data_IF_926203550446
#
_entry.id   IF_926203550446
#
_cell.length_a   1.000
_cell.length_b   1.000
_cell.length_c   1.000
_cell.angle_alpha   90.00
_cell.angle_beta   90.00
_cell.angle_gamma   90.00
#
_symmetry.space_group_name_H-M   'P 1'
#
loop_
_entity.id
_entity.type
_entity.pdbx_description
1 polymer ?
2 non-polymer ?
3 water ?
#
# COMPACT_ATOMS: atom_id res chain seq x y z
N UNK A 3 1.92 18.06 19.69
CA UNK A 3 1.95 17.66 18.27
C UNK A 3 2.32 16.22 18.08
N UNK A 4 2.06 15.74 16.90
CA UNK A 4 2.34 14.34 16.59
C UNK A 4 3.86 14.14 16.53
N UNK A 5 4.41 13.15 17.26
CA UNK A 5 5.85 12.96 17.24
C UNK A 5 6.35 12.25 16.01
N UNK A 6 7.63 12.42 15.69
CA UNK A 6 8.32 11.73 14.63
C UNK A 6 9.10 10.59 15.18
N UNK A 7 8.82 9.43 14.65
CA UNK A 7 9.39 8.19 15.08
C UNK A 7 10.58 7.89 14.18
N UNK A 8 11.70 7.47 14.78
CA UNK A 8 12.83 7.08 13.99
C UNK A 8 12.77 5.71 13.32
N UNK A 9 13.73 5.44 12.51
CA UNK A 9 13.83 4.14 11.88
C UNK A 9 15.24 3.89 11.49
N UNK A 10 15.53 2.61 11.19
CA UNK A 10 16.78 2.26 10.58
C UNK A 10 16.57 1.36 9.40
N UNK A 11 17.44 1.49 8.41
CA UNK A 11 17.45 0.59 7.26
C UNK A 11 18.16 -0.67 7.68
N UNK A 12 17.45 -1.79 7.66
CA UNK A 12 18.02 -3.10 7.94
C UNK A 12 18.80 -3.59 6.70
N UNK A 13 18.14 -3.57 5.55
CA UNK A 13 18.67 -4.17 4.37
C UNK A 13 18.09 -3.53 3.13
N UNK A 14 18.91 -3.43 2.08
CA UNK A 14 18.46 -2.92 0.76
C UNK A 14 18.35 -4.13 -0.09
N UNK A 15 17.30 -4.18 -0.89
CA UNK A 15 17.07 -5.29 -1.85
C UNK A 15 16.89 -4.66 -3.23
N UNK A 16 17.23 -5.34 -4.28
CA UNK A 16 17.00 -4.80 -5.63
C UNK A 16 15.51 -4.63 -5.92
N UNK A 17 15.16 -3.56 -6.65
CA UNK A 17 13.80 -3.44 -7.13
C UNK A 17 13.86 -3.07 -8.59
N UNK A 18 12.92 -3.60 -9.37
CA UNK A 18 12.89 -3.38 -10.83
C UNK A 18 12.44 -1.96 -11.11
N UNK A 19 13.26 -1.21 -11.89
CA UNK A 19 12.91 0.18 -12.14
C UNK A 19 11.83 0.32 -13.22
N UNK A 20 11.32 -0.79 -13.78
CA UNK A 20 10.10 -0.70 -14.57
C UNK A 20 8.83 -0.73 -13.74
N UNK A 21 8.94 -0.96 -12.43
CA UNK A 21 7.76 -1.15 -11.63
C UNK A 21 7.17 0.16 -11.21
N UNK A 22 6.04 0.55 -11.79
CA UNK A 22 5.42 1.83 -11.39
C UNK A 22 4.47 1.47 -10.22
N UNK A 23 5.03 1.21 -9.03
CA UNK A 23 4.33 0.65 -7.87
C UNK A 23 3.04 1.40 -7.54
N UNK A 24 1.96 0.62 -7.38
CA UNK A 24 0.67 1.16 -6.94
C UNK A 24 0.21 0.50 -5.69
N UNK A 25 0.92 -0.46 -5.14
CA UNK A 25 0.52 -1.14 -3.88
C UNK A 25 1.42 -2.33 -3.68
N UNK A 26 1.54 -2.78 -2.45
CA UNK A 26 2.49 -3.86 -2.16
C UNK A 26 2.02 -4.64 -0.94
N UNK A 27 2.21 -5.96 -0.96
CA UNK A 27 2.02 -6.72 0.30
C UNK A 27 2.96 -7.88 0.32
N UNK A 28 3.11 -8.56 1.42
CA UNK A 28 4.02 -9.67 1.52
C UNK A 28 3.19 -10.88 1.95
N UNK A 29 3.51 -12.01 1.35
CA UNK A 29 2.80 -13.21 1.77
C UNK A 29 3.64 -14.46 1.54
N UNK A 30 3.84 -15.26 2.61
CA UNK A 30 4.54 -16.58 2.48
C UNK A 30 5.87 -16.42 1.71
N UNK A 31 6.63 -15.42 2.05
CA UNK A 31 7.96 -15.27 1.54
C UNK A 31 8.08 -14.52 0.24
N UNK A 32 6.97 -14.08 -0.37
CA UNK A 32 7.06 -13.31 -1.62
C UNK A 32 6.37 -11.98 -1.47
N UNK A 33 6.83 -11.05 -2.28
CA UNK A 33 6.10 -9.80 -2.41
C UNK A 33 5.11 -9.86 -3.54
N UNK A 34 4.02 -9.12 -3.43
CA UNK A 34 3.06 -8.97 -4.52
C UNK A 34 2.98 -7.47 -4.71
N UNK A 35 3.07 -7.05 -5.95
CA UNK A 35 3.19 -5.64 -6.26
C UNK A 35 2.28 -5.24 -7.43
N UNK A 36 1.44 -4.23 -7.31
CA UNK A 36 0.57 -3.70 -8.37
C UNK A 36 1.41 -2.67 -9.14
N UNK A 37 1.36 -2.63 -10.44
CA UNK A 37 2.09 -1.59 -11.19
C UNK A 37 1.09 -0.95 -12.10
N UNK A 38 1.11 0.40 -12.15
CA UNK A 38 0.01 1.19 -12.59
C UNK A 38 0.38 1.89 -13.80
N UNK A 39 -0.35 1.57 -14.87
CA UNK A 39 -0.46 2.50 -16.01
C UNK A 39 -1.68 2.05 -16.79
N UNK A 40 -2.47 2.99 -17.26
CA UNK A 40 -3.67 2.54 -17.96
C UNK A 40 -3.21 1.78 -19.22
N UNK A 41 -2.04 2.15 -19.77
CA UNK A 41 -1.42 1.53 -20.99
C UNK A 41 -0.59 0.24 -20.85
N UNK A 42 -0.56 -0.30 -19.63
CA UNK A 42 -0.01 -1.62 -19.28
C UNK A 42 0.05 -1.66 -17.78
N UNK A 43 -0.77 -2.47 -17.20
CA UNK A 43 -0.92 -2.52 -15.77
C UNK A 43 -0.84 -3.98 -15.36
N UNK A 44 -0.22 -4.28 -14.23
CA UNK A 44 0.01 -5.66 -13.88
C UNK A 44 -0.04 -5.88 -12.41
N UNK A 45 -0.14 -7.14 -12.03
CA UNK A 45 0.10 -7.58 -10.64
C UNK A 45 1.25 -8.57 -10.70
N UNK A 46 2.25 -8.36 -9.90
CA UNK A 46 3.51 -9.14 -10.02
C UNK A 46 3.71 -9.90 -8.72
N UNK A 47 4.13 -11.16 -8.81
CA UNK A 47 4.64 -11.90 -7.66
C UNK A 47 6.15 -11.84 -7.77
N UNK A 48 6.80 -11.36 -6.73
CA UNK A 48 8.23 -10.97 -6.81
C UNK A 48 9.04 -11.65 -5.74
N UNK A 49 10.17 -12.15 -6.15
CA UNK A 49 11.15 -12.72 -5.22
C UNK A 49 11.83 -11.57 -4.44
N UNK A 50 11.71 -11.58 -3.12
CA UNK A 50 12.31 -10.52 -2.32
C UNK A 50 13.78 -10.33 -2.54
N UNK A 51 14.53 -11.41 -2.50
CA UNK A 51 15.94 -11.30 -2.41
C UNK A 51 16.56 -10.77 -3.73
N UNK A 52 15.90 -11.07 -4.85
CA UNK A 52 16.46 -10.77 -6.18
C UNK A 52 15.66 -9.66 -6.89
N UNK A 53 14.45 -9.41 -6.43
CA UNK A 53 13.58 -8.45 -7.15
C UNK A 53 13.00 -8.99 -8.44
N UNK A 54 13.29 -10.24 -8.78
CA UNK A 54 12.83 -10.83 -10.06
C UNK A 54 11.34 -11.20 -9.99
N UNK A 55 10.68 -11.06 -11.13
CA UNK A 55 9.26 -11.40 -11.27
C UNK A 55 9.13 -12.89 -11.45
N UNK A 56 8.36 -13.50 -10.54
CA UNK A 56 8.10 -14.98 -10.61
C UNK A 56 6.83 -15.30 -11.41
N UNK A 57 5.84 -14.40 -11.34
CA UNK A 57 4.55 -14.62 -11.97
C UNK A 57 3.93 -13.23 -12.18
N UNK A 58 3.05 -13.06 -13.16
CA UNK A 58 2.39 -11.77 -13.36
C UNK A 58 1.05 -11.97 -14.04
N UNK A 59 0.18 -11.04 -13.78
CA UNK A 59 -1.12 -11.03 -14.41
C UNK A 59 -1.27 -9.62 -14.96
N UNK A 60 -1.94 -9.49 -16.10
CA UNK A 60 -2.33 -8.18 -16.67
C UNK A 60 -3.74 -7.82 -16.14
N UNK A 61 -3.86 -6.58 -15.73
CA UNK A 61 -5.15 -6.05 -15.27
C UNK A 61 -6.10 -5.92 -16.46
N UNK A 62 -7.41 -6.31 -16.27
CA UNK A 62 -8.33 -6.23 -17.39
C UNK A 62 -8.31 -4.84 -18.12
N UNK A 63 -7.98 -4.78 -19.42
CA UNK A 63 -8.06 -3.51 -20.20
C UNK A 63 -9.44 -2.94 -20.25
N UNK A 64 -9.54 -1.61 -20.25
CA UNK A 64 -8.61 -0.49 -20.27
C UNK A 64 -8.28 0.03 -18.90
N UNK A 65 -8.38 -0.80 -17.89
CA UNK A 65 -8.16 -0.27 -16.52
C UNK A 65 -6.75 -0.09 -16.16
N UNK A 66 -6.53 0.73 -15.12
CA UNK A 66 -5.18 0.96 -14.51
C UNK A 66 -5.35 0.43 -13.11
N UNK A 67 -4.60 -0.60 -12.76
CA UNK A 67 -4.64 -1.15 -11.42
C UNK A 67 -4.10 -0.20 -10.38
N UNK A 68 -4.67 -0.29 -9.21
CA UNK A 68 -4.27 0.51 -8.07
C UNK A 68 -3.88 -0.45 -6.92
N UNK A 69 -4.25 -0.11 -5.68
CA UNK A 69 -3.82 -0.93 -4.53
C UNK A 69 -4.29 -2.37 -4.51
N UNK A 70 -3.61 -3.20 -3.71
CA UNK A 70 -3.86 -4.65 -3.65
C UNK A 70 -3.74 -5.13 -2.22
N UNK A 71 -4.42 -6.26 -1.94
CA UNK A 71 -4.30 -6.92 -0.66
C UNK A 71 -4.56 -8.39 -0.80
N UNK A 72 -4.01 -9.23 0.04
CA UNK A 72 -4.39 -10.65 0.06
C UNK A 72 -5.48 -10.89 1.09
N UNK A 73 -6.38 -11.80 0.77
CA UNK A 73 -7.41 -12.26 1.71
C UNK A 73 -7.60 -13.72 1.49
N UNK A 74 -7.15 -14.57 2.45
CA UNK A 74 -7.27 -16.00 2.27
C UNK A 74 -6.61 -16.44 0.95
N UNK A 75 -7.36 -17.02 0.03
CA UNK A 75 -6.83 -17.57 -1.21
C UNK A 75 -6.97 -16.55 -2.36
N UNK A 76 -7.36 -15.33 -2.02
CA UNK A 76 -7.65 -14.28 -3.02
C UNK A 76 -6.70 -13.09 -2.98
N UNK A 77 -6.56 -12.45 -4.13
CA UNK A 77 -5.89 -11.14 -4.25
C UNK A 77 -6.91 -10.16 -4.72
N UNK A 78 -7.13 -9.12 -3.93
CA UNK A 78 -8.18 -8.09 -4.27
C UNK A 78 -7.49 -6.83 -4.72
N UNK A 79 -7.98 -6.25 -5.82
CA UNK A 79 -7.33 -5.07 -6.37
C UNK A 79 -8.33 -4.00 -6.71
N UNK A 80 -7.97 -2.72 -6.51
CA UNK A 80 -8.75 -1.56 -6.93
C UNK A 80 -8.25 -1.05 -8.27
N UNK A 81 -9.04 -0.18 -8.90
CA UNK A 81 -8.54 0.51 -10.07
C UNK A 81 -8.57 1.98 -9.79
N UNK A 82 -7.77 2.72 -10.51
CA UNK A 82 -7.75 4.15 -10.20
C UNK A 82 -9.11 4.90 -10.41
N UNK A 83 -9.55 4.93 -11.66
CA UNK A 83 -10.72 5.77 -11.96
C UNK A 83 -11.81 4.97 -12.65
N UNK A 84 -11.69 3.64 -12.65
CA UNK A 84 -12.66 2.81 -13.35
C UNK A 84 -13.86 2.36 -12.51
N UNK A 85 -13.82 2.65 -11.20
CA UNK A 85 -14.92 2.35 -10.23
C UNK A 85 -14.98 0.86 -9.90
N UNK A 86 -14.06 0.14 -10.50
CA UNK A 86 -14.13 -1.30 -10.62
C UNK A 86 -12.99 -1.92 -9.87
N UNK A 87 -13.30 -3.04 -9.22
CA UNK A 87 -12.26 -3.83 -8.57
C UNK A 87 -12.27 -5.24 -9.10
N UNK A 88 -11.21 -5.97 -8.84
CA UNK A 88 -11.06 -7.34 -9.30
C UNK A 88 -10.62 -8.25 -8.17
N UNK A 89 -11.05 -9.48 -8.27
CA UNK A 89 -10.57 -10.47 -7.32
C UNK A 89 -9.91 -11.55 -8.15
N UNK A 90 -8.67 -11.89 -7.81
CA UNK A 90 -7.93 -12.93 -8.49
C UNK A 90 -7.79 -14.12 -7.57
N UNK A 91 -7.70 -15.33 -8.15
CA UNK A 91 -7.17 -16.45 -7.35
C UNK A 91 -5.69 -16.15 -7.14
N UNK A 92 -5.25 -16.15 -5.90
CA UNK A 92 -3.89 -15.81 -5.57
C UNK A 92 -2.87 -16.74 -6.22
N UNK A 93 -3.08 -18.05 -6.12
CA UNK A 93 -2.08 -18.98 -6.65
C UNK A 93 -1.80 -18.82 -8.12
N UNK A 94 -2.86 -18.73 -8.94
CA UNK A 94 -2.68 -18.63 -10.39
C UNK A 94 -2.67 -17.19 -10.96
N UNK A 95 -2.97 -16.21 -10.11
CA UNK A 95 -3.17 -14.79 -10.50
C UNK A 95 -4.13 -14.68 -11.69
N UNK A 96 -5.22 -15.44 -11.68
CA UNK A 96 -6.19 -15.35 -12.74
C UNK A 96 -7.44 -14.66 -12.15
N UNK A 97 -8.03 -13.74 -12.88
CA UNK A 97 -9.19 -13.06 -12.38
C UNK A 97 -10.40 -14.00 -12.23
N UNK A 98 -11.07 -13.80 -11.11
CA UNK A 98 -12.24 -14.66 -10.75
C UNK A 98 -13.52 -13.94 -10.52
N UNK A 99 -13.41 -12.68 -10.18
CA UNK A 99 -14.57 -11.89 -9.91
C UNK A 99 -14.31 -10.43 -10.08
N UNK A 100 -15.42 -9.66 -10.12
CA UNK A 100 -15.28 -8.22 -10.23
C UNK A 100 -16.28 -7.55 -9.31
N UNK A 101 -16.03 -6.32 -8.96
CA UNK A 101 -16.97 -5.64 -8.08
C UNK A 101 -16.88 -4.14 -8.39
N UNK A 102 -17.86 -3.36 -7.91
CA UNK A 102 -17.91 -1.93 -8.20
C UNK A 102 -18.03 -1.18 -6.92
N UNK A 103 -17.42 0.00 -6.87
CA UNK A 103 -17.49 0.81 -5.68
C UNK A 103 -17.62 2.29 -6.05
N UNK A 104 -18.20 3.10 -5.13
CA UNK A 104 -18.21 4.53 -5.39
C UNK A 104 -16.84 5.23 -5.25
N UNK A 105 -16.53 6.20 -6.13
CA UNK A 105 -15.26 6.98 -6.02
C UNK A 105 -14.00 6.34 -6.64
N UNK A 106 -12.81 6.78 -6.18
CA UNK A 106 -11.54 6.41 -6.76
C UNK A 106 -10.96 5.32 -5.85
N UNK A 107 -10.20 4.42 -6.43
CA UNK A 107 -9.59 3.37 -5.61
C UNK A 107 -8.12 3.70 -5.54
N UNK A 108 -7.64 3.91 -4.33
CA UNK A 108 -6.21 4.18 -4.14
C UNK A 108 -5.47 3.03 -3.54
N UNK A 109 -5.81 2.63 -2.31
CA UNK A 109 -5.01 1.58 -1.66
C UNK A 109 -5.89 0.68 -0.79
N UNK A 110 -5.36 -0.50 -0.46
CA UNK A 110 -6.08 -1.47 0.37
C UNK A 110 -5.14 -2.08 1.35
N UNK A 111 -5.64 -2.53 2.50
CA UNK A 111 -4.90 -3.48 3.31
C UNK A 111 -5.96 -4.29 4.08
N UNK A 112 -5.56 -5.11 5.05
CA UNK A 112 -6.55 -5.87 5.83
C UNK A 112 -5.99 -6.17 7.17
N UNK A 113 -6.89 -6.35 8.12
CA UNK A 113 -6.50 -6.95 9.43
C UNK A 113 -7.01 -8.39 9.39
N UNK A 114 -7.33 -8.98 10.55
CA UNK A 114 -7.80 -10.39 10.41
C UNK A 114 -9.28 -10.56 10.09
N UNK A 115 -10.02 -9.48 9.93
CA UNK A 115 -11.45 -9.61 9.72
C UNK A 115 -11.95 -8.75 8.58
N UNK A 116 -11.26 -7.62 8.29
CA UNK A 116 -11.82 -6.62 7.37
C UNK A 116 -10.74 -6.10 6.44
N UNK A 117 -11.20 -5.55 5.32
CA UNK A 117 -10.28 -4.80 4.47
C UNK A 117 -10.44 -3.33 4.80
N UNK A 118 -9.39 -2.56 4.54
CA UNK A 118 -9.35 -1.09 4.75
C UNK A 118 -8.96 -0.48 3.43
N UNK A 119 -9.79 0.45 2.97
CA UNK A 119 -9.58 1.07 1.64
C UNK A 119 -9.42 2.61 1.78
N UNK A 120 -8.37 3.10 1.12
CA UNK A 120 -8.17 4.55 0.88
C UNK A 120 -8.77 4.94 -0.50
N UNK A 121 -9.40 6.14 -0.63
CA UNK A 121 -10.02 6.61 -1.89
C UNK A 121 -9.51 8.03 -2.18
N UNK A 122 -8.38 8.37 -1.55
CA UNK A 122 -7.76 9.74 -1.69
C UNK A 122 -8.29 10.75 -0.69
N UNK A 123 -9.41 10.43 -0.02
CA UNK A 123 -9.99 11.32 1.02
C UNK A 123 -9.47 10.93 2.40
N UNK A 124 -9.89 11.61 3.47
CA UNK A 124 -9.45 11.34 4.85
C UNK A 124 -10.29 10.23 5.50
N UNK A 125 -11.27 9.74 4.75
CA UNK A 125 -12.15 8.69 5.35
C UNK A 125 -11.74 7.32 4.76
N UNK A 126 -11.10 6.48 5.56
CA UNK A 126 -10.81 5.09 5.16
C UNK A 126 -12.08 4.21 5.35
N UNK A 127 -12.39 3.46 4.30
CA UNK A 127 -13.56 2.55 4.29
C UNK A 127 -13.15 1.19 4.87
N UNK A 128 -14.02 0.64 5.72
CA UNK A 128 -13.79 -0.72 6.24
C UNK A 128 -14.78 -1.64 5.49
N UNK A 129 -14.25 -2.68 4.83
CA UNK A 129 -15.06 -3.50 3.95
C UNK A 129 -15.14 -4.93 4.41
N UNK A 130 -16.31 -5.55 4.18
CA UNK A 130 -16.42 -6.92 4.41
C UNK A 130 -15.61 -7.70 3.31
N UNK A 131 -14.69 -8.61 3.66
CA UNK A 131 -13.87 -9.22 2.60
C UNK A 131 -14.65 -10.04 1.61
N UNK A 132 -15.67 -10.77 2.06
CA UNK A 132 -16.38 -11.62 1.07
C UNK A 132 -17.30 -10.90 0.14
N UNK A 133 -18.00 -9.89 0.62
CA UNK A 133 -18.95 -9.22 -0.23
C UNK A 133 -18.42 -7.91 -0.75
N UNK A 134 -17.30 -7.41 -0.17
CA UNK A 134 -16.83 -6.07 -0.49
C UNK A 134 -17.73 -4.96 -0.13
N UNK A 135 -18.77 -5.26 0.65
CA UNK A 135 -19.65 -4.17 1.09
C UNK A 135 -19.01 -3.35 2.19
N UNK A 136 -19.23 -2.04 2.19
CA UNK A 136 -18.73 -1.22 3.26
C UNK A 136 -19.48 -1.43 4.57
N UNK A 137 -18.77 -1.69 5.66
CA UNK A 137 -19.38 -1.93 6.98
C UNK A 137 -18.95 -0.93 8.06
N UNK A 138 -18.05 -0.03 7.72
CA UNK A 138 -17.60 0.95 8.70
C UNK A 138 -16.64 1.92 8.07
N UNK A 139 -16.16 2.86 8.88
CA UNK A 139 -15.09 3.76 8.41
C UNK A 139 -14.24 4.29 9.54
N UNK A 140 -13.14 4.91 9.15
CA UNK A 140 -12.23 5.55 10.09
C UNK A 140 -11.93 6.91 9.48
N UNK A 141 -12.23 7.98 10.23
CA UNK A 141 -11.82 9.31 9.80
C UNK A 141 -10.46 9.59 10.40
N UNK A 142 -9.48 9.77 9.53
CA UNK A 142 -8.11 9.94 9.97
C UNK A 142 -7.82 11.42 10.22
N UNK A 143 -7.26 11.66 11.38
CA UNK A 143 -6.80 13.06 11.72
C UNK A 143 -5.41 13.10 12.28
N UNK A 144 -4.70 14.19 12.02
CA UNK A 144 -3.36 14.41 12.63
C UNK A 144 -3.36 15.73 13.33
N UNK A 145 -3.20 15.67 14.64
CA UNK A 145 -3.34 16.84 15.53
C UNK A 145 -4.66 17.51 15.21
N UNK A 146 -5.67 16.72 14.85
CA UNK A 146 -7.02 17.28 14.54
C UNK A 146 -7.34 17.69 13.10
N UNK A 147 -6.36 17.78 12.22
CA UNK A 147 -6.56 18.16 10.83
C UNK A 147 -6.82 16.88 10.00
N UNK A 148 -7.86 16.88 9.17
CA UNK A 148 -8.09 15.72 8.30
C UNK A 148 -6.87 15.39 7.47
N UNK A 149 -6.55 14.11 7.40
CA UNK A 149 -5.43 13.70 6.56
C UNK A 149 -5.89 12.89 5.34
N UNK A 150 -5.77 13.47 4.12
CA UNK A 150 -6.20 12.79 2.88
C UNK A 150 -5.01 12.51 1.98
N UNK A 151 -5.23 12.04 0.75
CA UNK A 151 -4.13 11.70 -0.17
C UNK A 151 -3.26 10.66 0.45
N UNK A 152 -3.87 9.53 0.73
CA UNK A 152 -3.16 8.36 1.31
C UNK A 152 -2.94 7.28 0.26
N UNK A 153 -1.78 7.28 -0.41
CA UNK A 153 -1.68 6.56 -1.69
C UNK A 153 -1.30 5.06 -1.36
N UNK A 154 -0.98 4.69 -0.08
CA UNK A 154 -0.71 3.27 0.21
C UNK A 154 -0.99 2.99 1.65
N UNK A 155 -1.48 1.77 1.93
CA UNK A 155 -1.80 1.36 3.31
C UNK A 155 -1.11 0.05 3.64
N UNK A 156 -0.92 -0.19 4.94
CA UNK A 156 -0.49 -1.52 5.36
C UNK A 156 -0.88 -1.67 6.82
N UNK A 157 -1.47 -2.79 7.19
CA UNK A 157 -1.82 -3.08 8.56
C UNK A 157 -0.65 -3.66 9.28
N UNK A 158 -0.24 -3.07 10.41
CA UNK A 158 0.99 -3.56 11.13
C UNK A 158 0.67 -3.55 12.61
N UNK A 159 0.62 -4.74 13.18
CA UNK A 159 0.46 -4.87 14.69
C UNK A 159 -0.66 -4.00 15.25
N UNK A 160 -1.84 -4.07 14.68
CA UNK A 160 -2.99 -3.42 15.21
C UNK A 160 -3.12 -1.99 14.86
N UNK A 161 -2.24 -1.50 13.98
CA UNK A 161 -2.31 -0.10 13.58
C UNK A 161 -2.33 -0.05 12.08
N UNK A 162 -2.81 1.07 11.57
CA UNK A 162 -2.82 1.27 10.11
C UNK A 162 -1.65 2.19 9.73
N UNK A 163 -0.76 1.77 8.86
CA UNK A 163 0.25 2.67 8.31
C UNK A 163 -0.29 3.18 6.99
N UNK A 164 -0.13 4.47 6.76
CA UNK A 164 -0.60 5.09 5.50
C UNK A 164 0.45 6.04 4.98
N UNK A 165 0.82 5.85 3.72
CA UNK A 165 1.73 6.85 3.11
C UNK A 165 1.02 8.12 2.73
N UNK A 166 1.67 9.26 3.03
CA UNK A 166 1.21 10.60 2.72
C UNK A 166 2.33 11.14 1.70
N UNK A 167 2.12 10.87 0.46
CA UNK A 167 3.12 11.19 -0.52
C UNK A 167 3.44 12.63 -0.61
N UNK A 168 2.51 13.52 -0.30
CA UNK A 168 2.90 14.86 -0.52
C UNK A 168 3.77 15.39 0.60
N UNK A 169 3.90 14.63 1.68
CA UNK A 169 4.85 15.08 2.70
C UNK A 169 6.01 14.07 2.90
N UNK A 170 6.03 12.98 2.10
CA UNK A 170 7.09 11.86 2.22
C UNK A 170 7.11 10.98 3.61
N UNK A 171 6.05 11.09 4.26
CA UNK A 171 5.86 10.54 5.55
C UNK A 171 4.92 9.40 5.51
N UNK A 172 5.15 8.45 6.43
CA UNK A 172 4.08 7.45 6.73
C UNK A 172 3.45 7.85 8.03
N UNK A 173 2.14 7.84 8.11
CA UNK A 173 1.40 8.04 9.34
C UNK A 173 1.14 6.70 9.99
N UNK A 174 1.43 6.53 11.30
CA UNK A 174 0.95 5.34 12.06
C UNK A 174 -0.35 5.80 12.70
N UNK A 175 -1.43 5.13 12.36
CA UNK A 175 -2.81 5.48 12.77
C UNK A 175 -3.39 4.49 13.76
N UNK A 176 -3.95 5.03 14.84
CA UNK A 176 -4.70 4.20 15.83
C UNK A 176 -6.06 3.95 15.19
N UNK A 177 -6.38 2.68 14.81
CA UNK A 177 -7.63 2.54 14.07
C UNK A 177 -8.91 2.75 14.89
N UNK A 178 -8.79 2.61 16.20
CA UNK A 178 -9.95 2.83 17.09
C UNK A 178 -10.39 4.33 17.12
N UNK A 179 -9.44 5.28 16.98
CA UNK A 179 -9.73 6.74 17.14
C UNK A 179 -9.55 7.48 15.80
N UNK A 180 -8.78 6.85 14.93
CA UNK A 180 -8.43 7.46 13.66
C UNK A 180 -7.30 8.49 13.80
N UNK A 181 -6.74 8.61 15.00
CA UNK A 181 -5.73 9.66 15.23
C UNK A 181 -4.35 9.11 14.83
N UNK A 182 -3.58 9.99 14.20
CA UNK A 182 -2.20 9.69 13.86
C UNK A 182 -1.47 9.72 15.17
N UNK A 183 -0.77 8.64 15.49
CA UNK A 183 0.08 8.58 16.67
C UNK A 183 1.55 8.90 16.46
N UNK A 184 2.02 8.80 15.22
CA UNK A 184 3.41 9.17 14.93
C UNK A 184 3.55 9.33 13.46
N UNK A 185 4.49 10.17 13.05
CA UNK A 185 5.01 10.18 11.66
C UNK A 185 6.28 9.40 11.52
N UNK A 186 6.52 8.75 10.40
CA UNK A 186 7.81 8.22 10.04
C UNK A 186 8.22 9.00 8.79
N UNK A 187 9.33 9.71 8.84
CA UNK A 187 9.71 10.60 7.73
C UNK A 187 10.74 9.84 6.89
N UNK A 188 10.33 9.30 5.76
CA UNK A 188 11.25 8.52 4.95
C UNK A 188 11.91 9.34 3.84
N UNK A 189 11.99 10.64 4.00
CA UNK A 189 12.54 11.49 2.88
C UNK A 189 13.93 10.97 2.44
N UNK A 190 14.73 10.48 3.38
CA UNK A 190 16.06 9.93 3.04
C UNK A 190 16.08 8.81 1.95
N UNK A 191 14.97 8.11 1.80
CA UNK A 191 14.86 6.99 0.87
C UNK A 191 14.25 7.37 -0.47
N UNK A 192 13.61 8.50 -0.54
CA UNK A 192 12.93 8.92 -1.75
C UNK A 192 14.04 9.33 -2.78
N UNK A 193 14.02 8.75 -3.99
CA UNK A 193 15.14 8.96 -4.95
C UNK A 193 15.43 10.40 -5.21
N UNK A 194 14.40 11.23 -5.27
CA UNK A 194 14.74 12.66 -5.27
C UNK A 194 13.64 13.58 -4.77
N UNK A 195 13.61 13.72 -3.45
CA UNK A 195 12.68 14.58 -2.74
C UNK A 195 12.88 16.05 -3.13
N UNK A 196 14.09 16.40 -3.54
CA UNK A 196 14.43 17.77 -3.96
C UNK A 196 13.71 18.38 -5.19
N UNK A 197 13.21 17.55 -6.11
CA UNK A 197 12.58 18.07 -7.34
C UNK A 197 11.05 18.21 -7.20
N UNK A 198 10.46 19.04 -8.08
CA UNK A 198 9.01 19.09 -8.25
C UNK A 198 8.43 17.66 -8.57
N UNK A 199 7.46 17.21 -7.78
CA UNK A 199 7.05 15.78 -7.78
C UNK A 199 5.55 15.70 -7.83
N UNK A 200 4.95 14.97 -8.75
CA UNK A 200 3.49 14.65 -8.65
C UNK A 200 3.29 13.18 -8.32
N UNK A 201 2.04 12.73 -8.18
CA UNK A 201 1.81 11.43 -7.61
C UNK A 201 2.15 10.33 -8.62
N UNK A 202 2.49 10.71 -9.83
CA UNK A 202 2.95 9.77 -10.83
C UNK A 202 4.46 9.61 -10.89
N UNK A 203 5.22 10.48 -10.17
CA UNK A 203 6.73 10.56 -10.23
C UNK A 203 7.26 9.45 -9.29
N UNK A 204 8.52 9.51 -8.81
CA UNK A 204 9.05 8.32 -8.06
C UNK A 204 8.71 8.31 -6.55
N UNK A 205 7.39 8.36 -6.27
CA UNK A 205 6.91 8.49 -4.91
C UNK A 205 6.96 7.11 -4.26
N UNK A 206 7.07 7.10 -2.93
CA UNK A 206 6.85 5.87 -2.13
C UNK A 206 5.44 5.41 -2.42
N UNK A 207 5.25 4.14 -2.65
CA UNK A 207 3.92 3.70 -3.02
C UNK A 207 3.69 2.25 -2.63
N UNK A 208 4.61 1.64 -1.88
CA UNK A 208 4.44 0.23 -1.51
C UNK A 208 4.91 0.09 -0.07
N UNK A 209 4.06 -0.39 0.80
CA UNK A 209 4.42 -0.65 2.19
C UNK A 209 3.95 -2.09 2.45
N UNK A 210 4.84 -2.99 2.81
CA UNK A 210 4.45 -4.39 3.00
C UNK A 210 4.97 -4.93 4.35
N UNK A 211 4.18 -5.62 5.11
CA UNK A 211 4.61 -6.13 6.37
C UNK A 211 4.58 -7.66 6.37
N UNK A 212 5.71 -8.26 6.73
CA UNK A 212 5.83 -9.70 6.94
C UNK A 212 5.57 -9.93 8.42
N UNK A 213 4.32 -10.36 8.76
CA UNK A 213 4.05 -10.46 10.17
C UNK A 213 4.74 -11.63 10.83
N UNK A 214 5.06 -12.67 10.06
CA UNK A 214 5.68 -13.84 10.71
C UNK A 214 7.06 -13.49 11.29
N UNK A 215 7.80 -12.67 10.56
CA UNK A 215 9.15 -12.35 10.97
C UNK A 215 9.33 -10.90 11.40
N UNK A 216 8.21 -10.13 11.44
CA UNK A 216 8.19 -8.72 11.82
C UNK A 216 9.13 -7.92 10.96
N UNK A 217 8.94 -8.00 9.65
CA UNK A 217 9.76 -7.20 8.72
C UNK A 217 8.87 -6.23 7.98
N UNK A 218 9.27 -4.98 7.90
CA UNK A 218 8.53 -3.93 7.23
C UNK A 218 9.31 -3.54 5.98
N UNK A 219 8.68 -3.56 4.79
CA UNK A 219 9.37 -3.21 3.55
C UNK A 219 8.69 -1.98 2.90
N UNK A 220 9.51 -1.13 2.28
CA UNK A 220 8.97 -0.02 1.54
C UNK A 220 9.63 0.12 0.16
N UNK A 221 8.89 0.50 -0.84
CA UNK A 221 9.49 0.85 -2.12
C UNK A 221 8.57 1.82 -2.83
N UNK A 222 8.90 2.23 -4.05
CA UNK A 222 8.07 3.20 -4.75
C UNK A 222 8.31 3.17 -6.24
N UNK A 223 7.61 4.06 -6.94
CA UNK A 223 7.57 4.01 -8.39
C UNK A 223 8.93 4.18 -8.95
N UNK A 224 9.43 3.15 -9.72
CA UNK A 224 10.73 3.22 -10.40
C UNK A 224 11.92 3.28 -9.41
N UNK A 225 11.66 2.97 -8.14
CA UNK A 225 12.79 2.98 -7.18
C UNK A 225 13.78 1.85 -7.56
N UNK A 226 15.09 2.09 -7.37
CA UNK A 226 16.10 1.06 -7.71
C UNK A 226 16.21 0.03 -6.59
N UNK A 227 15.62 0.30 -5.43
CA UNK A 227 15.72 -0.56 -4.27
C UNK A 227 14.41 -0.62 -3.53
N UNK A 228 14.31 -1.69 -2.78
CA UNK A 228 13.27 -1.94 -1.82
C UNK A 228 13.97 -2.01 -0.46
N UNK A 229 13.43 -1.37 0.54
CA UNK A 229 14.12 -1.31 1.86
C UNK A 229 13.37 -2.05 2.92
N UNK A 230 14.07 -2.86 3.70
CA UNK A 230 13.52 -3.37 4.97
C UNK A 230 13.93 -2.36 6.01
N UNK A 231 12.96 -1.87 6.77
CA UNK A 231 13.21 -0.84 7.81
C UNK A 231 12.66 -1.33 9.17
N UNK A 232 13.37 -0.93 10.22
CA UNK A 232 12.91 -1.26 11.55
C UNK A 232 12.56 0.05 12.27
N UNK A 233 11.33 0.22 12.77
CA UNK A 233 10.94 1.45 13.46
C UNK A 233 11.54 1.50 14.86
N UNK A 234 12.02 2.67 15.29
CA UNK A 234 12.58 2.82 16.65
C UNK A 234 11.45 3.07 17.61
N UNK A 235 11.38 2.34 18.76
CA UNK A 235 10.26 2.57 19.70
C UNK A 235 10.21 4.06 20.09
N UNK A 236 9.01 4.63 20.23
CA UNK A 236 8.89 6.01 20.69
C UNK A 236 8.87 5.98 22.20
N UNK A 237 9.37 7.05 22.80
CA UNK A 237 9.22 7.18 24.30
C UNK A 237 7.79 7.57 24.65
N UNK A 238 7.19 6.98 25.69
CA UNK A 238 5.83 7.40 26.15
C UNK A 238 4.65 7.08 25.16
#
# INVERSE_FOLDING_TARGET
>A
RDPVPTQGYRVVKRYPHDTTAFTEGLFYLRGHLYESTGETGRSSVRKVDLETGRILQRAEVPPPYFGAGIVAWRDRLIQLTWRNHEGFVYDLATLTPRARFRYPGEGWALTSDDSHLYMSDGTAVIRKLDPDTLQQVGSIKVTAGGRPLDNLNELEWVNGELLANVWLTSRIARIDPASGKVVAWIDLQALVPDADALTDSTNDVLNGIAFDAEHDRLFVTGKRWPMLYEIRLTPLPHAAAGK
#
